data_IF_018029915173
#
_entry.id   IF_018029915173
#
_cell.length_a   1.000
_cell.length_b   1.000
_cell.length_c   1.000
_cell.angle_alpha   90.00
_cell.angle_beta   90.00
_cell.angle_gamma   90.00
#
_symmetry.space_group_name_H-M   'P 1'
#
loop_
_entity.id
_entity.type
_entity.pdbx_description
1 polymer ?
#
# COMPACT_ATOMS: atom_id res chain seq x y z
N UNK A 1 16.63 27.61 -13.04
CA UNK A 1 17.42 26.61 -12.61
C UNK A 1 17.01 25.46 -11.82
N UNK A 2 17.73 24.47 -12.48
CA UNK A 2 17.22 22.79 -12.01
C UNK A 2 17.54 22.34 -10.98
N UNK A 3 16.29 22.07 -9.73
CA UNK A 3 16.58 21.52 -8.27
C UNK A 3 17.69 20.46 -8.77
N UNK A 4 18.68 20.13 -8.10
CA UNK A 4 19.40 18.22 -8.19
C UNK A 4 18.44 17.47 -7.82
N UNK A 5 18.41 16.25 -8.45
CA UNK A 5 17.16 15.30 -8.30
C UNK A 5 18.24 13.79 -9.12
N UNK A 6 17.51 12.89 -8.51
CA UNK A 6 18.48 11.64 -9.23
C UNK A 6 17.04 10.88 -10.03
N UNK A 7 17.21 10.25 -11.00
CA UNK A 7 16.72 9.52 -12.18
C UNK A 7 16.62 8.03 -11.08
N UNK A 8 15.56 7.19 -11.32
CA UNK A 8 15.32 5.65 -10.62
C UNK A 8 15.70 5.25 -12.49
N UNK A 9 16.43 4.54 -12.56
CA UNK A 9 16.69 3.92 -13.64
C UNK A 9 15.68 3.05 -14.35
N UNK A 10 15.55 1.86 -13.30
CA UNK A 10 14.35 1.38 -13.08
C UNK A 10 12.77 1.49 -13.53
N UNK A 11 12.01 2.98 -13.56
CA UNK A 11 11.31 3.14 -13.43
C UNK A 11 10.98 4.56 -14.18
N UNK A 12 11.98 4.94 -14.89
CA UNK A 12 12.20 6.52 -15.34
C UNK A 12 11.50 7.47 -14.45
N UNK A 13 11.79 7.33 -12.97
CA UNK A 13 11.19 8.13 -12.35
C UNK A 13 11.88 9.62 -11.55
N UNK A 14 11.69 10.67 -11.59
CA UNK A 14 12.66 11.69 -10.88
C UNK A 14 12.44 11.65 -9.21
N UNK A 15 13.34 11.01 -8.36
CA UNK A 15 13.65 11.60 -6.93
C UNK A 15 14.63 12.77 -6.53
N UNK A 16 13.82 13.27 -5.64
CA UNK A 16 14.37 14.48 -5.18
C UNK A 16 14.36 14.45 -3.84
N UNK A 17 15.19 14.86 -2.86
CA UNK A 17 15.19 14.89 -1.31
C UNK A 17 15.62 16.34 -0.94
N UNK A 18 14.68 17.49 -0.24
CA UNK A 18 14.72 18.23 0.29
C UNK A 18 16.02 18.51 1.60
N UNK A 19 16.11 17.42 2.09
CA UNK A 19 17.58 17.40 3.15
C UNK A 19 18.82 17.17 2.29
N UNK A 20 18.89 16.88 1.01
CA UNK A 20 20.14 16.76 -0.13
C UNK A 20 20.36 17.85 -0.58
N UNK A 21 19.57 19.09 -0.72
CA UNK A 21 19.27 20.47 -1.16
C UNK A 21 20.16 21.28 -0.49
N UNK A 22 21.04 21.90 -1.03
CA UNK A 22 21.83 23.42 -0.35
C UNK A 22 20.49 24.23 0.12
N UNK A 23 21.29 24.56 1.51
CA UNK A 23 20.22 25.20 2.38
C UNK A 23 19.27 26.65 1.26
N UNK A 24 20.57 27.01 0.77
CA UNK A 24 19.54 28.30 0.21
C UNK A 24 18.58 27.62 -1.09
N UNK A 25 18.64 26.69 -1.17
CA UNK A 25 17.81 26.89 -2.50
C UNK A 25 16.48 25.65 -1.85
N UNK A 26 16.08 25.84 -0.48
CA UNK A 26 15.42 25.23 0.18
C UNK A 26 14.22 26.32 0.37
N UNK A 27 15.40 27.79 0.23
CA UNK A 27 14.22 28.96 0.60
C UNK A 27 13.09 28.88 0.15
N UNK A 28 12.16 29.44 0.79
CA UNK A 28 10.58 29.42 -0.27
C UNK A 28 10.58 30.56 -1.22
N UNK A 29 10.87 31.48 -1.55
CA UNK A 29 10.94 32.41 -2.97
C UNK A 29 11.47 31.70 -3.91
N UNK A 30 13.04 31.06 -3.44
CA UNK A 30 13.53 30.54 -4.55
C UNK A 30 13.62 29.19 -4.89
N UNK A 31 12.86 28.22 -4.14
CA UNK A 31 11.77 27.08 -3.99
C UNK A 31 10.87 27.11 -4.92
N UNK A 32 10.16 28.08 -4.94
CA UNK A 32 8.89 28.22 -5.65
C UNK A 32 8.93 28.57 -7.05
N UNK A 33 10.19 29.05 -7.16
CA UNK A 33 10.50 29.40 -8.94
C UNK A 33 11.42 28.20 -9.31
N UNK A 34 12.32 27.77 -8.67
CA UNK A 34 13.23 26.89 -9.00
C UNK A 34 12.54 25.25 -9.53
N UNK A 35 11.58 25.00 -8.33
CA UNK A 35 10.76 23.61 -8.52
C UNK A 35 9.72 24.15 -9.95
N UNK A 36 9.32 24.70 -10.03
CA UNK A 36 8.49 24.98 -11.56
C UNK A 36 9.21 24.73 -12.67
N UNK A 37 10.68 25.27 -12.42
CA UNK A 37 11.65 25.14 -13.81
C UNK A 37 11.56 23.64 -13.84
N UNK A 38 11.87 23.01 -12.50
CA UNK A 38 12.70 21.43 -11.62
C UNK A 38 11.45 20.97 -12.57
N UNK A 39 10.23 21.05 -12.50
CA UNK A 39 9.09 19.92 -12.79
C UNK A 39 8.79 19.96 -14.48
N UNK A 40 8.94 21.33 -15.40
CA UNK A 40 8.83 21.45 -16.42
C UNK A 40 10.07 20.20 -17.01
N UNK A 41 11.23 20.39 -16.31
CA UNK A 41 12.26 20.01 -16.99
C UNK A 41 12.42 18.04 -16.98
N UNK A 42 11.58 17.81 -15.84
CA UNK A 42 11.21 16.46 -15.87
C UNK A 42 10.12 16.18 -17.11
N UNK A 43 9.37 16.60 -17.29
CA UNK A 43 8.30 16.47 -17.86
C UNK A 43 8.60 16.51 -19.59
N UNK A 44 9.91 17.44 -19.67
CA UNK A 44 10.28 17.69 -21.32
C UNK A 44 11.31 16.06 -21.25
N UNK A 45 11.79 15.59 -20.18
CA UNK A 45 12.41 14.38 -20.25
C UNK A 45 11.74 13.18 -20.13
N UNK A 46 10.37 13.54 -20.22
CA UNK A 46 9.46 12.45 -20.17
C UNK A 46 9.02 11.19 -19.60
N UNK A 47 9.77 11.85 -17.84
CA UNK A 47 9.87 11.10 -17.04
C UNK A 47 8.57 10.88 -16.50
N UNK A 48 8.37 9.09 -15.86
CA UNK A 48 6.75 8.51 -15.61
C UNK A 48 5.97 9.51 -14.35
N UNK A 49 7.30 9.86 -13.63
CA UNK A 49 6.50 10.36 -12.34
C UNK A 49 8.03 11.28 -11.43
N UNK A 50 7.29 12.34 -10.75
CA UNK A 50 8.53 12.79 -9.48
C UNK A 50 8.32 12.33 -8.08
N UNK A 51 8.81 11.81 -7.21
CA UNK A 51 8.49 11.89 -6.27
C UNK A 51 10.08 12.74 -5.15
N UNK A 52 8.89 13.76 -4.23
CA UNK A 52 9.98 14.75 -3.61
C UNK A 52 9.89 13.74 -2.18
N UNK A 53 10.64 13.53 -1.42
CA UNK A 53 11.06 13.46 0.00
C UNK A 53 11.66 14.68 1.05
N UNK A 54 10.31 14.89 1.56
CA UNK A 54 10.64 16.86 2.69
C UNK A 54 10.92 16.47 4.04
N UNK A 55 12.11 17.11 4.50
CA UNK A 55 12.21 17.07 6.20
C UNK A 55 10.55 18.08 6.08
N UNK A 56 10.86 17.73 7.79
CA UNK A 56 9.84 18.55 8.82
C UNK A 56 10.08 19.97 9.05
N UNK A 57 11.21 20.35 8.95
CA UNK A 57 12.23 21.53 8.45
C UNK A 57 11.59 22.29 7.53
N UNK A 58 11.78 21.77 6.26
CA UNK A 58 11.29 22.10 5.14
C UNK A 58 10.05 21.76 4.44
N UNK A 59 8.92 22.31 5.32
CA UNK A 59 7.21 21.71 5.40
C UNK A 59 6.74 22.65 4.64
N UNK A 60 7.65 23.98 4.34
CA UNK A 60 6.91 25.27 3.86
C UNK A 60 7.14 24.83 2.22
N UNK A 61 7.67 23.81 1.66
CA UNK A 61 7.77 23.29 0.19
C UNK A 61 6.58 22.87 -0.04
N UNK A 62 5.83 22.54 1.02
CA UNK A 62 4.86 21.88 0.17
C UNK A 62 3.55 22.15 -0.46
N UNK A 63 3.00 23.46 0.03
CA UNK A 63 2.24 24.21 -0.65
C UNK A 63 2.29 24.48 -2.48
N UNK A 64 3.84 24.50 -2.68
CA UNK A 64 4.28 25.08 -3.83
C UNK A 64 4.31 23.48 -4.69
N UNK A 65 4.91 22.53 -3.87
CA UNK A 65 4.43 20.82 -4.68
C UNK A 65 2.73 20.89 -5.12
N UNK A 66 1.72 20.95 -3.75
CA UNK A 66 0.68 20.82 -3.98
C UNK A 66 0.35 21.52 -4.91
N UNK A 67 0.36 22.41 -6.03
CA UNK A 67 0.06 23.71 -6.55
C UNK A 67 0.54 23.12 -8.32
N UNK A 68 1.67 22.36 -8.02
CA UNK A 68 1.80 21.31 -9.21
C UNK A 68 1.40 20.31 -9.09
N UNK A 69 0.16 19.61 -9.05
CA UNK A 69 -0.44 18.41 -8.81
C UNK A 69 0.05 17.35 -7.90
N UNK A 70 1.25 17.51 -7.32
CA UNK A 70 1.46 16.66 -6.07
C UNK A 70 0.78 16.22 -5.11
N UNK A 71 0.62 14.93 -4.89
CA UNK A 71 0.02 14.46 -3.39
C UNK A 71 0.59 13.65 -2.68
N UNK A 72 -0.08 13.70 -1.73
CA UNK A 72 0.70 12.66 -0.30
C UNK A 72 1.32 11.26 -0.52
N UNK A 73 2.31 11.37 -0.46
CA UNK A 73 2.56 9.25 -0.81
C UNK A 73 2.77 9.01 0.55
N UNK A 74 3.47 9.18 1.53
CA UNK A 74 3.43 8.52 2.64
C UNK A 74 4.58 9.36 3.54
N UNK A 75 4.15 9.27 4.57
CA UNK A 75 4.63 10.16 6.15
C UNK A 75 5.41 9.13 6.97
N UNK A 76 6.81 9.40 7.89
CA UNK A 76 7.05 8.38 8.52
C UNK A 76 8.02 9.58 9.23
N UNK A 77 8.58 9.53 10.67
CA UNK A 77 9.74 10.31 11.10
C UNK A 77 9.75 11.00 10.98
N UNK A 78 9.75 12.22 10.85
CA UNK A 78 9.65 13.79 10.58
C UNK A 78 10.21 14.28 8.93
N UNK A 79 9.64 12.54 8.02
CA UNK A 79 9.96 12.75 6.97
C UNK A 79 8.51 12.67 6.07
N UNK A 80 8.56 12.95 4.66
CA UNK A 80 7.07 13.00 4.47
C UNK A 80 7.39 12.94 2.80
N UNK A 81 6.54 11.79 1.94
CA UNK A 81 7.24 11.76 0.59
C UNK A 81 5.76 12.49 0.05
N UNK A 82 5.48 13.42 -1.13
CA UNK A 82 4.50 13.70 -1.78
C UNK A 82 4.73 12.88 -3.81
N UNK A 83 4.04 12.60 -4.49
CA UNK A 83 4.22 11.94 -5.67
C UNK A 83 3.18 12.86 -6.83
N UNK A 84 3.89 12.54 -7.64
CA UNK A 84 2.91 13.34 -9.18
C UNK A 84 3.36 12.46 -10.29
N UNK A 85 2.17 12.17 -10.77
CA UNK A 85 2.52 11.29 -12.37
C UNK A 85 2.37 12.44 -13.38
N UNK A 86 3.31 12.02 -14.24
CA UNK A 86 4.11 12.95 -15.49
C UNK A 86 3.55 12.42 -16.50
N UNK A 87 3.23 11.31 -16.66
CA UNK A 87 3.54 10.70 -17.89
C UNK A 87 1.71 10.69 -18.38
N UNK A 88 1.51 10.50 -19.73
CA UNK A 88 0.38 10.09 -20.11
C UNK A 88 -0.33 8.58 -19.96
N UNK A 89 0.65 7.74 -20.06
CA UNK A 89 0.72 6.18 -19.36
C UNK A 89 -0.63 6.09 -18.28
N UNK A 90 -0.97 5.21 -17.82
CA UNK A 90 -1.59 4.83 -16.88
C UNK A 90 -1.19 4.72 -15.09
N UNK A 91 -0.95 5.40 -14.85
CA UNK A 91 -0.27 5.52 -13.06
C UNK A 91 0.50 4.20 -12.56
N UNK A 92 1.39 3.99 -12.97
CA UNK A 92 2.00 2.76 -12.17
C UNK A 92 2.74 2.97 -10.85
N UNK A 93 2.74 4.08 -10.28
CA UNK A 93 2.83 4.74 -9.00
C UNK A 93 1.62 3.81 -8.21
N UNK A 94 1.93 2.98 -7.00
CA UNK A 94 0.92 2.51 -6.22
C UNK A 94 -0.19 3.67 -5.75
N UNK A 95 -1.43 3.31 -6.10
CA UNK A 95 -2.44 4.32 -4.92
C UNK A 95 -2.17 3.96 -3.97
N UNK A 96 -1.83 4.64 -2.93
CA UNK A 96 -2.37 4.44 -1.47
C UNK A 96 -3.21 4.18 -0.96
N UNK A 97 -4.51 3.91 -1.63
CA UNK A 97 -5.82 3.18 -1.24
C UNK A 97 -6.35 2.38 -2.08
N UNK A 98 -4.81 1.33 -2.64
CA UNK A 98 -5.40 -0.29 -2.89
C UNK A 98 -6.20 -0.94 -1.77
N UNK A 99 -7.00 -1.30 -1.82
CA UNK A 99 -7.67 -2.88 -0.79
C UNK A 99 -6.71 -3.39 -1.15
N UNK A 100 -6.25 -4.21 0.23
CA UNK A 100 -5.50 -4.82 0.84
C UNK A 100 -5.61 -6.14 1.83
N UNK A 101 -5.26 -7.23 2.02
CA UNK A 101 -5.82 -7.99 2.94
C UNK A 101 -4.73 -7.65 4.33
N UNK A 102 -5.20 -7.04 5.33
CA UNK A 102 -4.18 -6.86 6.60
C UNK A 102 -3.48 -7.99 6.68
N UNK A 103 -1.99 -6.93 6.95
CA UNK A 103 -0.72 -8.13 6.55
C UNK A 103 0.42 -6.99 7.44
N UNK A 104 1.43 -7.43 7.67
CA UNK A 104 2.98 -7.02 7.74
C UNK A 104 3.99 -7.87 8.32
N UNK A 105 4.82 -7.46 8.44
CA UNK A 105 5.72 -8.02 8.86
C UNK A 105 5.82 -9.05 10.45
N UNK A 106 6.50 -10.09 10.31
CA UNK A 106 6.14 -11.12 11.76
C UNK A 106 7.75 -10.15 12.77
N UNK A 107 7.13 -10.37 14.34
CA UNK A 107 7.73 -9.98 15.22
C UNK A 107 8.85 -11.09 15.74
N UNK A 108 10.15 -10.80 15.94
CA UNK A 108 10.79 -11.92 16.76
C UNK A 108 10.24 -13.16 17.47
N UNK A 109 10.61 -14.29 17.11
CA UNK A 109 9.69 -15.35 17.53
C UNK A 109 8.31 -15.54 17.34
N UNK A 110 7.76 -14.83 16.35
CA UNK A 110 6.21 -15.09 16.25
C UNK A 110 5.88 -15.66 15.06
N UNK A 111 5.57 -17.15 14.94
CA UNK A 111 5.05 -17.63 13.98
C UNK A 111 4.03 -16.82 12.85
N UNK A 112 3.66 -17.54 11.78
CA UNK A 112 3.37 -16.82 10.32
C UNK A 112 1.42 -16.99 10.95
N UNK A 113 0.52 -17.63 11.25
CA UNK A 113 -0.20 -17.56 11.83
C UNK A 113 -0.43 -16.25 13.12
N UNK A 114 -0.04 -16.58 14.06
CA UNK A 114 -0.11 -15.67 15.14
C UNK A 114 0.52 -14.26 14.51
N UNK A 115 1.44 -14.17 13.71
CA UNK A 115 1.49 -12.83 12.85
C UNK A 115 0.64 -12.29 12.13
N UNK A 116 -0.54 -13.34 11.41
CA UNK A 116 -1.80 -12.75 11.09
C UNK A 116 -2.83 -12.47 11.45
N UNK A 117 -3.00 -12.79 12.87
CA UNK A 117 -4.42 -12.93 13.77
C UNK A 117 -3.52 -11.44 14.42
N UNK A 118 -2.48 -11.31 15.31
CA UNK A 118 -2.51 -9.81 15.44
C UNK A 118 -2.23 -8.49 14.83
N UNK A 119 -2.06 -8.75 13.22
CA UNK A 119 -2.07 -7.97 12.09
C UNK A 119 -3.53 -7.78 11.70
N UNK A 120 -4.66 -8.69 11.63
CA UNK A 120 -5.70 -8.85 11.66
C UNK A 120 -6.39 -7.76 12.37
N UNK A 121 -5.84 -7.46 13.88
CA UNK A 121 -6.54 -7.23 15.14
C UNK A 121 -6.05 -5.64 14.98
N UNK A 122 -5.13 -5.28 14.61
CA UNK A 122 -4.23 -4.50 14.68
C UNK A 122 -4.83 -3.08 13.83
N UNK A 123 -5.58 -3.88 12.53
CA UNK A 123 -5.54 -3.06 11.21
C UNK A 123 -6.80 -3.22 11.30
N UNK A 124 -7.71 -4.05 11.80
CA UNK A 124 -9.29 -3.69 11.40
C UNK A 124 -10.56 -4.17 13.08
N UNK A 125 -9.35 -4.05 14.10
CA UNK A 125 -9.90 -4.35 15.65
C UNK A 125 -10.79 -5.81 15.67
N UNK A 126 -11.13 -6.78 14.30
CA UNK A 126 -11.80 -8.02 14.58
C UNK A 126 -10.86 -9.25 15.03
N UNK A 127 -10.81 -9.48 16.08
CA UNK A 127 -10.56 -11.15 16.19
C UNK A 127 -10.85 -12.09 15.64
N UNK A 128 -9.36 -12.98 14.95
CA UNK A 128 -9.25 -13.81 14.18
C UNK A 128 -8.52 -14.94 14.59
N UNK A 129 -8.79 -16.36 14.43
CA UNK A 129 -7.46 -17.55 14.55
C UNK A 129 -7.25 -17.64 13.05
N UNK A 130 -6.14 -17.83 12.86
CA UNK A 130 -5.61 -18.91 12.09
C UNK A 130 -5.40 -20.15 11.53
N UNK A 131 -6.13 -20.13 10.42
CA UNK A 131 -6.52 -21.90 9.93
C UNK A 131 -5.64 -22.45 9.04
N UNK A 132 -5.08 -21.98 7.94
CA UNK A 132 -4.31 -22.00 6.96
C UNK A 132 -3.57 -21.15 6.17
N UNK A 133 -2.37 -21.49 6.12
CA UNK A 133 -1.17 -20.55 5.00
C UNK A 133 -1.94 -20.83 3.28
N UNK A 134 -2.63 -20.39 2.62
CA UNK A 134 -3.42 -20.71 1.54
C UNK A 134 -2.52 -20.20 0.18
N UNK A 135 -1.42 -19.25 0.18
CA UNK A 135 -0.68 -18.30 -0.64
C UNK A 135 0.58 -18.01 -0.19
N UNK A 136 1.81 -18.36 -1.19
CA UNK A 136 3.31 -18.09 -1.08
C UNK A 136 3.58 -17.07 -2.35
N UNK A 137 3.99 -16.25 -2.31
CA UNK A 137 4.15 -15.28 -2.39
C UNK A 137 6.00 -14.77 -2.65
N UNK A 138 7.05 -14.58 -3.39
CA UNK A 138 8.33 -14.31 -3.39
C UNK A 138 8.81 -13.11 -4.45
N UNK A 139 8.73 -12.03 -3.40
CA UNK A 139 9.85 -10.80 -4.47
C UNK A 139 11.46 -10.94 -4.35
N UNK A 140 11.76 -11.25 -5.49
CA UNK A 140 13.42 -11.35 -5.70
C UNK A 140 13.99 -9.95 -5.53
N UNK A 141 13.39 -8.87 -5.83
CA UNK A 141 14.16 -7.65 -5.93
C UNK A 141 13.63 -6.43 -4.67
N UNK A 142 13.94 -6.64 -3.53
CA UNK A 142 14.01 -5.41 -2.45
C UNK A 142 14.44 -3.86 -2.54
N UNK A 143 13.85 -3.44 -1.67
CA UNK A 143 14.74 -2.29 -1.50
C UNK A 143 16.07 -2.82 -0.62
N UNK A 144 16.46 -3.81 -0.15
CA UNK A 144 17.55 -4.59 0.43
C UNK A 144 18.40 -5.24 -0.50
N UNK A 145 19.78 -4.54 -1.08
CA UNK A 145 20.40 -5.32 -1.67
C UNK A 145 21.04 -6.75 -1.31
N UNK A 146 20.55 -7.68 -2.04
CA UNK A 146 20.90 -9.35 -1.92
C UNK A 146 19.93 -9.79 -1.24
N UNK A 147 18.91 -9.22 -0.92
CA UNK A 147 17.61 -9.75 0.02
C UNK A 147 15.96 -9.91 -0.63
N UNK A 148 15.96 -11.42 -0.49
CA UNK A 148 14.45 -11.43 -1.19
C UNK A 148 13.72 -11.57 0.20
N UNK A 149 12.16 -11.13 -0.18
CA UNK A 149 10.43 -10.96 0.68
C UNK A 149 9.86 -12.39 0.14
N UNK A 150 9.60 -13.21 1.51
CA UNK A 150 8.39 -13.78 1.49
C UNK A 150 7.32 -13.57 1.52
N UNK A 151 6.24 -13.32 1.21
CA UNK A 151 4.76 -13.19 1.33
C UNK A 151 3.97 -14.55 1.48
N UNK A 152 2.97 -14.37 2.71
CA UNK A 152 2.52 -15.19 2.85
C UNK A 152 0.94 -14.91 3.72
N UNK A 153 -0.26 -15.75 2.38
CA UNK A 153 -1.62 -15.22 2.73
C UNK A 153 -2.14 -16.32 3.49
N UNK A 154 -2.54 -15.92 4.62
CA UNK A 154 -3.43 -17.27 5.79
C UNK A 154 -4.79 -16.55 5.67
N UNK A 155 -5.29 -17.89 4.98
CA UNK A 155 -6.57 -17.72 5.60
C UNK A 155 -7.24 -17.74 7.17
N UNK A 156 -8.14 -16.68 7.53
CA UNK A 156 -8.60 -16.42 9.21
C UNK A 156 -9.84 -17.08 9.72
N UNK A 157 -10.16 -17.57 10.43
CA UNK A 157 -11.50 -17.58 10.94
C UNK A 157 -11.94 -16.56 12.38
N UNK A 158 -12.88 -15.94 11.62
CA UNK A 158 -13.70 -14.91 13.18
C UNK A 158 -13.91 -15.33 14.12
N UNK A 159 -13.20 -15.20 15.52
CA UNK A 159 -13.87 -16.05 16.85
C UNK A 159 -14.89 -14.41 17.26
N UNK A 160 -15.93 -15.74 17.39
CA UNK A 160 -17.29 -14.71 18.09
C UNK A 160 -17.36 -14.75 19.86
N UNK A 161 -16.61 -13.60 19.79
CA UNK A 161 -16.81 -13.40 21.63
C UNK A 161 -18.71 -14.19 22.07
N UNK A 162 -18.43 -14.91 22.49
CA UNK A 162 -19.73 -15.54 23.15
C UNK A 162 -19.78 -15.59 24.80
N UNK A 163 -18.44 -14.76 25.67
CA UNK A 163 -18.65 -14.85 26.65
C UNK A 163 -18.58 -13.33 27.12
N UNK A 164 -19.14 -12.27 26.55
CA UNK A 164 -19.20 -11.53 27.60
C UNK A 164 -20.69 -10.67 27.50
N UNK A 165 -20.97 -10.63 29.64
CA UNK A 165 -22.25 -10.58 29.37
C UNK A 165 -22.76 -9.21 28.64
N UNK A 166 -24.44 -9.77 27.88
CA UNK A 166 -25.61 -8.46 27.79
C UNK A 166 -24.99 -7.37 26.83
N UNK A 167 -24.56 -7.81 25.47
CA UNK A 167 -25.08 -7.28 24.47
C UNK A 167 -25.12 -8.30 23.89
N UNK A 168 -25.51 -8.99 22.73
CA UNK A 168 -25.88 -9.43 21.38
C UNK A 168 -25.38 -7.93 20.38
N UNK A 169 -24.36 -8.07 19.97
CA UNK A 169 -23.71 -7.58 19.19
C UNK A 169 -24.52 -8.41 18.37
N UNK A 170 -25.37 -8.21 17.67
CA UNK A 170 -26.45 -9.27 16.21
C UNK A 170 -24.99 -9.42 15.53
N UNK A 171 -25.65 -10.48 15.19
CA UNK A 171 -24.91 -11.25 14.09
C UNK A 171 -24.73 -10.71 12.52
N UNK A 172 -25.12 -9.39 12.22
CA UNK A 172 -25.84 -8.84 11.28
C UNK A 172 -24.95 -7.83 10.82
N UNK A 173 -23.73 -7.68 11.18
CA UNK A 173 -22.53 -6.71 10.76
C UNK A 173 -21.53 -7.89 10.27
N UNK A 174 -21.43 -8.82 9.89
CA UNK A 174 -20.70 -9.22 9.07
C UNK A 174 -21.47 -9.15 7.73
N UNK A 175 -21.04 -7.86 6.86
CA UNK A 175 -21.85 -7.52 5.80
C UNK A 175 -20.92 -8.68 4.90
N UNK A 176 -21.61 -9.09 3.98
CA UNK A 176 -21.12 -10.30 3.07
C UNK A 176 -20.06 -9.53 1.95
N UNK A 177 -19.14 -8.85 2.37
CA UNK A 177 -18.09 -7.90 1.73
C UNK A 177 -17.70 -8.45 0.65
N UNK A 178 -17.85 -10.15 0.14
CA UNK A 178 -17.33 -10.67 -0.91
C UNK A 178 -17.94 -9.78 -2.18
N UNK A 179 -19.30 -9.74 -2.51
CA UNK A 179 -19.73 -8.83 -3.49
C UNK A 179 -19.51 -7.17 -3.72
N UNK A 180 -18.80 -6.89 -2.20
CA UNK A 180 -18.18 -5.29 -2.37
C UNK A 180 -16.57 -5.87 -3.09
N UNK A 181 -15.95 -7.06 -2.64
CA UNK A 181 -14.35 -6.75 -2.83
C UNK A 181 -14.86 -7.46 -4.42
N UNK A 182 -15.75 -8.43 -5.05
CA UNK A 182 -15.55 -8.60 -6.06
C UNK A 182 -16.00 -7.67 -7.19
N UNK A 183 -16.96 -6.64 -6.70
CA UNK A 183 -17.42 -5.41 -7.39
C UNK A 183 -15.94 -4.72 -7.95
N UNK A 184 -15.25 -4.46 -6.90
CA UNK A 184 -14.07 -3.52 -6.74
C UNK A 184 -13.17 -3.51 -8.19
N UNK A 185 -13.23 -2.26 -8.99
CA UNK A 185 -12.25 -2.46 -10.28
C UNK A 185 -11.04 -2.78 -9.82
N UNK A 186 -10.01 -2.95 -11.11
CA UNK A 186 -8.53 -3.47 -10.89
C UNK A 186 -7.62 -2.17 -10.54
N UNK A 187 -8.64 -1.24 -10.31
CA UNK A 187 -7.49 -0.51 -9.91
C UNK A 187 -7.48 0.26 -8.49
N UNK A 188 -8.71 -0.72 -7.48
CA UNK A 188 -8.55 -0.42 -6.41
C UNK A 188 -8.13 -1.35 -5.11
N UNK A 189 -7.96 -2.79 -6.04
CA UNK A 189 -7.89 -4.07 -5.30
C UNK A 189 -6.58 -4.30 -5.75
N UNK A 190 -5.12 -4.59 -4.76
CA UNK A 190 -4.07 -5.01 -5.27
C UNK A 190 -3.74 -6.65 -5.99
N UNK A 191 -3.33 -6.16 -7.26
CA UNK A 191 -3.61 -7.23 -8.21
C UNK A 191 -2.91 -8.88 -7.39
N UNK A 192 -1.87 -8.77 -6.68
CA UNK A 192 -1.55 -10.00 -6.28
C UNK A 192 -2.95 -10.29 -5.38
N UNK A 193 -3.14 -9.43 -4.05
CA UNK A 193 -4.19 -9.96 -3.35
C UNK A 193 -5.52 -10.79 -4.25
N UNK A 194 -6.13 -10.16 -4.99
CA UNK A 194 -7.19 -10.39 -6.16
C UNK A 194 -7.37 -11.50 -6.54
N UNK A 195 -5.64 -11.83 -7.38
CA UNK A 195 -5.51 -13.34 -7.82
C UNK A 195 -5.64 -14.21 -6.44
N UNK A 196 -5.14 -14.26 -5.46
CA UNK A 196 -4.81 -15.02 -4.12
C UNK A 196 -7.16 -15.85 -4.17
N UNK A 197 -7.27 -14.18 -3.84
CA UNK A 197 -8.59 -13.98 -3.67
C UNK A 197 -9.92 -15.03 -4.46
N UNK A 198 -9.82 -14.99 -5.91
CA UNK A 198 -10.07 -15.55 -6.98
C UNK A 198 -9.88 -17.05 -7.13
N UNK A 199 -8.64 -17.36 -6.80
CA UNK A 199 -8.11 -19.02 -6.51
C UNK A 199 -8.87 -19.39 -5.35
N UNK A 200 -8.87 -18.79 -4.26
CA UNK A 200 -9.70 -19.44 -3.00
C UNK A 200 -11.01 -19.41 -3.09
N UNK A 201 -11.78 -18.51 -4.37
CA UNK A 201 -13.46 -18.90 -4.05
C UNK A 201 -13.63 -20.00 -5.59
N UNK A 202 -13.03 -20.27 -6.45
CA UNK A 202 -12.65 -21.14 -7.33
C UNK A 202 -12.52 -22.41 -6.83
N UNK A 203 -11.49 -22.33 -5.63
CA UNK A 203 -11.03 -23.91 -4.39
C UNK A 203 -12.70 -24.19 -3.79
N UNK A 204 -13.34 -23.36 -3.64
CA UNK A 204 -14.57 -23.70 -2.71
C UNK A 204 -15.94 -23.84 -3.88
N UNK A 205 -15.84 -23.21 -4.64
CA UNK A 205 -16.74 -24.12 -6.13
C UNK A 205 -16.56 -25.49 -6.27
N UNK A 206 -14.95 -25.87 -6.53
CA UNK A 206 -14.17 -27.01 -6.49
C UNK A 206 -14.61 -28.22 -5.88
N UNK A 207 -14.98 -27.42 -4.23
CA UNK A 207 -15.66 -28.71 -3.02
C UNK A 207 -16.53 -28.46 -3.14
N UNK A 208 -17.77 -27.32 -3.16
CA UNK A 208 -18.81 -27.94 -3.45
C UNK A 208 -19.55 -28.49 -4.58
N UNK A 209 -19.05 -28.59 -5.46
CA UNK A 209 -18.72 -29.36 -6.78
C UNK A 209 -18.80 -31.14 -6.64
N UNK A 210 -18.18 -31.10 -5.21
CA UNK A 210 -17.68 -32.40 -5.04
C UNK A 210 -18.05 -33.37 -3.80
N UNK A 211 -18.58 -32.47 -2.68
CA UNK A 211 -19.47 -32.49 -1.48
C UNK A 211 -20.93 -32.34 -1.93
N UNK A 212 -21.71 -33.69 -1.88
CA UNK A 212 -23.32 -33.47 -1.20
C UNK A 212 -23.11 -32.01 0.19
N UNK A 213 -24.25 -31.16 -0.50
CA UNK A 213 -24.54 -30.37 0.81
C UNK A 213 -24.12 -30.04 2.22
N UNK A 214 -23.03 -29.36 2.15
CA UNK A 214 -22.83 -28.68 3.62
C UNK A 214 -22.70 -26.83 3.09
N UNK A 215 -24.41 -26.69 3.75
CA UNK A 215 -24.72 -25.07 4.17
C UNK A 215 -23.26 -24.67 5.45
N UNK A 216 -22.64 -23.51 5.26
CA UNK A 216 -22.16 -22.77 6.09
C UNK A 216 -22.75 -21.43 5.88
N UNK A 217 -23.08 -21.01 7.32
CA UNK A 217 -23.54 -20.10 7.43
C UNK A 217 -22.25 -18.62 7.79
#
# INVERSE_FOLDING_TARGET
MVLPYTVNEEYDDAVMTTSFLPREMVVDSRFATEIIETFNAWKERKLNAAKVYISSQDSHVVPHLAKLGFDFAHAAKGEMAMTCWLSDKPPRLPPQLLWRFPGGPPKHCENLLMTAERKVKEKTGVVAEGDAIISLGQKLRTKYAGSCAFFFVCLMKNVRNTNVGGVEIASDVIVDVRDEINSMLSHEFDNHHRNVWRAYLKSLDDITSKMFHFTLL
#
